data_IF_200803982379
#
_entry.id   IF_200803982379
#
_cell.length_a   1.000
_cell.length_b   1.000
_cell.length_c   1.000
_cell.angle_alpha   90.00
_cell.angle_beta   90.00
_cell.angle_gamma   90.00
#
_symmetry.space_group_name_H-M   'P 1'
#
loop_
_entity.id
_entity.type
_entity.pdbx_description
1 polymer ?
#
# COMPACT_ATOMS: atom_id res chain seq x y z
N UNK A 1 -17.28 -5.26 -0.25
CA UNK A 1 -16.64 -5.07 -1.82
C UNK A 1 -15.24 -4.45 -1.28
N UNK A 2 -13.91 -5.68 -1.95
CA UNK A 2 -12.73 -5.14 -1.89
C UNK A 2 -12.13 -4.90 -3.54
N UNK A 3 -11.72 -3.46 -3.69
CA UNK A 3 -11.29 -3.10 -4.89
C UNK A 3 -9.85 -2.86 -4.53
N UNK A 4 -9.48 -2.80 -5.84
CA UNK A 4 -7.45 -2.96 -5.69
C UNK A 4 -7.39 -1.98 -7.10
N UNK A 5 -6.41 -1.22 -6.75
CA UNK A 5 -6.18 0.03 -8.08
C UNK A 5 -4.79 -0.25 -8.60
N UNK A 6 -3.97 -1.03 -9.35
CA UNK A 6 -2.50 -0.90 -9.96
C UNK A 6 -2.77 -0.04 -10.89
N UNK A 7 -1.06 0.38 -10.43
CA UNK A 7 -0.47 0.95 -11.75
C UNK A 7 0.91 1.78 -11.35
N UNK A 8 1.28 2.16 -12.21
CA UNK A 8 2.97 3.22 -11.88
C UNK A 8 2.57 4.24 -11.39
N UNK A 9 3.83 5.09 -11.11
CA UNK A 9 3.52 6.31 -10.43
C UNK A 9 3.34 7.19 -11.19
N UNK A 10 2.66 8.25 -11.06
CA UNK A 10 2.13 9.42 -12.27
C UNK A 10 1.19 8.96 -12.82
N UNK A 11 0.52 7.83 -12.70
CA UNK A 11 -0.45 6.93 -13.26
C UNK A 11 -1.68 7.43 -13.01
N UNK A 12 -1.84 8.83 -12.04
CA UNK A 12 -3.26 8.84 -11.54
C UNK A 12 -3.85 8.52 -10.53
N UNK A 13 -3.32 6.96 -9.75
CA UNK A 13 -3.78 6.25 -9.15
C UNK A 13 -4.61 7.17 -7.77
N UNK A 14 -4.02 7.86 -7.34
CA UNK A 14 -4.45 8.86 -6.09
C UNK A 14 -5.64 9.86 -6.41
N UNK A 15 -5.52 9.99 -7.91
CA UNK A 15 -6.85 11.06 -8.53
C UNK A 15 -7.65 10.41 -8.67
N UNK A 16 -7.44 8.86 -9.09
CA UNK A 16 -9.21 8.12 -9.08
C UNK A 16 -9.64 7.23 -7.97
N UNK A 17 -9.10 7.82 -6.76
CA UNK A 17 -8.76 7.20 -5.87
C UNK A 17 -9.96 7.96 -4.89
N UNK A 18 -9.59 8.63 -4.95
CA UNK A 18 -10.38 10.64 -4.38
C UNK A 18 -11.46 10.57 -5.02
N UNK A 19 -11.82 10.37 -6.66
CA UNK A 19 -12.81 10.18 -7.19
C UNK A 19 -13.73 9.18 -7.01
N UNK A 20 -13.67 8.39 -6.73
CA UNK A 20 -14.28 7.07 -6.66
C UNK A 20 -14.65 6.99 -5.35
N UNK A 21 -13.67 7.38 -3.75
CA UNK A 21 -14.36 7.53 -2.64
C UNK A 21 -15.33 8.69 -2.62
N UNK A 22 -15.57 10.15 -3.25
CA UNK A 22 -16.34 10.63 -3.66
C UNK A 22 -17.47 10.02 -3.99
N UNK A 23 -17.53 9.45 -5.17
CA UNK A 23 -18.76 8.43 -6.13
C UNK A 23 -19.27 8.25 -4.98
N UNK A 24 -19.00 7.11 -4.25
CA UNK A 24 -19.31 6.13 -3.37
C UNK A 24 -19.91 6.84 -1.76
N UNK A 25 -19.67 8.01 -1.34
CA UNK A 25 -19.85 8.67 -0.48
C UNK A 25 -21.42 9.31 -0.81
N UNK A 26 -21.14 9.93 -1.82
CA UNK A 26 -22.11 10.86 -2.58
C UNK A 26 -23.99 9.36 -2.26
N UNK A 27 -22.97 8.15 -2.80
CA UNK A 27 -24.62 7.72 -2.70
C UNK A 27 -24.67 6.71 -1.59
N UNK A 28 -24.22 7.53 -0.67
CA UNK A 28 -24.47 6.95 0.72
C UNK A 28 -23.60 5.51 1.24
N UNK A 29 -22.68 5.32 0.60
CA UNK A 29 -21.21 4.27 0.77
C UNK A 29 -20.03 4.62 1.47
N UNK A 30 -20.20 4.30 2.43
CA UNK A 30 -18.75 4.99 3.75
C UNK A 30 -17.34 3.82 3.12
N UNK A 31 -16.40 4.58 2.75
CA UNK A 31 -15.49 3.43 2.37
C UNK A 31 -14.18 3.70 2.98
N UNK A 32 -13.59 2.40 2.97
CA UNK A 32 -11.73 2.51 4.02
C UNK A 32 -10.27 2.64 2.94
N UNK A 33 -9.45 3.24 2.83
CA UNK A 33 -8.77 3.39 1.89
C UNK A 33 -7.50 2.66 2.56
N UNK A 34 -6.77 2.12 1.78
CA UNK A 34 -5.00 1.56 2.12
C UNK A 34 -4.24 1.86 0.91
N UNK A 35 -2.89 2.17 1.21
CA UNK A 35 -2.30 2.64 0.24
C UNK A 35 -1.18 1.36 0.39
N UNK A 36 -0.20 0.79 -0.63
CA UNK A 36 0.47 -0.02 -0.20
C UNK A 36 1.66 0.74 -1.32
N UNK A 37 2.59 0.55 -0.57
CA UNK A 37 3.40 0.50 0.79
C UNK A 37 3.11 1.10 1.89
N UNK A 38 2.90 0.59 3.12
CA UNK A 38 2.71 1.70 4.35
C UNK A 38 3.42 1.70 4.81
N UNK A 39 4.10 2.76 4.43
CA UNK A 39 5.61 3.83 4.63
C UNK A 39 5.33 3.88 6.39
N UNK A 40 4.38 4.79 6.94
CA UNK A 40 4.39 4.99 8.23
C UNK A 40 3.96 3.75 9.29
N UNK A 41 3.63 2.33 8.52
CA UNK A 41 3.60 0.82 9.32
C UNK A 41 4.97 0.71 10.08
N UNK A 42 5.09 0.54 11.19
CA UNK A 42 6.21 0.02 11.98
C UNK A 42 6.26 -1.44 11.30
N UNK A 43 8.09 -1.78 11.51
CA UNK A 43 8.46 -3.05 10.96
C UNK A 43 8.85 -3.13 9.36
N UNK A 44 7.54 -3.67 8.76
CA UNK A 44 7.48 -3.78 7.76
C UNK A 44 7.82 -2.27 6.29
N UNK A 45 6.79 -1.37 7.01
CA UNK A 45 6.71 -0.05 5.99
C UNK A 45 8.44 0.91 6.50
N UNK A 46 8.35 0.98 7.95
CA UNK A 46 9.75 1.74 7.95
C UNK A 46 10.58 0.74 6.86
N UNK A 47 11.03 -0.25 7.02
CA UNK A 47 11.92 -1.19 6.13
C UNK A 47 11.98 -0.40 4.76
N UNK A 48 10.78 -0.96 4.22
CA UNK A 48 10.35 -0.58 2.76
C UNK A 48 11.14 1.07 2.70
N UNK A 49 10.78 2.14 3.23
CA UNK A 49 10.66 3.41 3.26
C UNK A 49 12.52 3.58 3.32
N UNK A 50 13.21 2.77 4.19
CA UNK A 50 14.76 2.49 4.23
C UNK A 50 15.61 2.23 2.98
N UNK A 51 14.45 0.99 2.60
CA UNK A 51 15.21 0.37 1.42
C UNK A 51 15.31 1.71 0.04
N UNK A 52 14.16 2.22 -0.02
CA UNK A 52 13.68 2.94 -1.63
C UNK A 52 14.57 4.25 -1.36
N UNK A 53 14.76 5.00 0.31
CA UNK A 53 15.76 6.18 0.38
C UNK A 53 17.37 5.56 -0.11
N UNK A 54 17.81 4.40 -0.05
CA UNK A 54 19.18 3.95 -0.36
C UNK A 54 19.66 3.80 1.58
N UNK A 55 18.83 3.65 2.38
CA UNK A 55 20.22 3.39 3.81
C UNK A 55 20.10 2.35 3.79
N UNK A 56 19.56 0.81 3.20
CA UNK A 56 20.22 -0.36 3.02
C UNK A 56 21.28 -0.76 1.78
N UNK A 57 21.95 0.36 1.25
CA UNK A 57 22.45 0.41 0.28
C UNK A 57 22.13 0.73 -1.18
N UNK A 58 22.67 0.53 -2.40
CA UNK A 58 21.93 1.15 -3.46
C UNK A 58 20.53 0.01 -3.73
N UNK A 59 19.51 0.50 -4.73
CA UNK A 59 18.95 -0.46 -4.97
C UNK A 59 19.34 -2.22 -5.54
N UNK A 60 20.04 -1.63 -6.58
CA UNK A 60 20.75 -3.02 -7.06
C UNK A 60 21.71 -3.76 -6.31
N UNK A 61 22.23 -3.21 -5.20
CA UNK A 61 22.51 -3.92 -4.62
C UNK A 61 21.85 -4.71 -3.22
N UNK A 62 20.77 -4.93 -2.90
CA UNK A 62 19.33 -5.45 -2.10
C UNK A 62 19.30 -6.26 -3.07
N UNK A 63 19.12 -8.09 -2.32
CA UNK A 63 18.31 -8.99 -3.01
C UNK A 63 17.52 -8.92 -3.26
N UNK A 64 16.60 -8.79 -4.78
CA UNK A 64 15.46 -8.74 -5.09
C UNK A 64 14.12 -9.33 -4.00
N UNK A 65 14.49 -10.99 -3.79
CA UNK A 65 14.00 -11.82 -2.71
C UNK A 65 13.54 -11.39 -1.31
N UNK A 66 14.32 -10.70 -1.03
CA UNK A 66 14.12 -9.85 0.23
C UNK A 66 13.28 -8.52 0.04
N UNK A 67 13.40 -7.10 -0.78
CA UNK A 67 12.92 -7.16 -1.23
C UNK A 67 11.19 -7.23 -1.35
N UNK A 68 10.87 -8.18 -1.81
CA UNK A 68 9.42 -8.93 -2.18
C UNK A 68 9.16 -9.37 -0.88
N UNK A 69 10.13 -10.22 0.31
CA UNK A 69 9.49 -10.33 0.71
C UNK A 69 8.72 -9.26 2.23
N UNK A 70 9.53 -8.16 1.84
CA UNK A 70 9.23 -6.97 2.32
C UNK A 70 7.95 -6.31 2.01
N UNK A 71 7.85 -6.36 1.15
CA UNK A 71 5.99 -5.87 0.20
C UNK A 71 5.31 -6.84 0.78
N UNK A 72 5.72 -8.38 0.42
CA UNK A 72 4.66 -9.70 0.92
C UNK A 72 4.56 -9.17 2.49
N UNK A 73 5.29 -9.13 3.10
CA UNK A 73 5.08 -8.97 4.82
C UNK A 73 4.40 -7.78 5.20
N UNK A 74 4.29 -6.60 4.21
CA UNK A 74 3.65 -5.22 5.03
C UNK A 74 2.09 -5.53 4.25
N UNK A 75 1.59 -6.67 3.07
CA UNK A 75 0.22 -6.80 3.34
C UNK A 75 -0.17 -7.48 3.74
N UNK A 76 0.83 -8.57 4.69
CA UNK A 76 0.39 -9.86 5.29
C UNK A 76 0.32 -9.08 6.94
N UNK A 77 1.11 -7.66 7.10
CA UNK A 77 0.72 -7.10 8.30
C UNK A 77 -0.77 -6.56 8.23
N UNK A 78 -0.80 -6.11 7.59
CA UNK A 78 -2.05 -5.73 7.33
C UNK A 78 -3.41 -6.29 7.14
N UNK A 79 -3.38 -7.33 6.85
CA UNK A 79 -4.20 -8.18 6.50
C UNK A 79 -5.52 -8.34 7.50
N UNK A 80 -5.55 -8.75 8.40
CA UNK A 80 -5.93 -8.74 10.40
C UNK A 80 -7.45 -7.17 9.92
N UNK A 81 -7.00 -6.22 9.44
CA UNK A 81 -7.29 -4.70 9.45
C UNK A 81 -8.45 -4.95 8.01
N UNK A 82 -7.93 -5.68 7.02
CA UNK A 82 -8.68 -5.43 6.07
C UNK A 82 -9.56 -6.47 6.16
N UNK A 83 -9.84 -7.54 6.63
CA UNK A 83 -10.69 -8.67 6.84
C UNK A 83 -11.41 -8.01 8.09
N UNK A 84 -11.27 -7.13 8.86
CA UNK A 84 -11.76 -6.05 9.96
C UNK A 84 -13.18 -5.45 9.10
N UNK A 85 -12.44 -5.01 8.19
CA UNK A 85 -13.46 -4.05 7.26
C UNK A 85 -14.38 -4.31 6.59
N UNK A 86 -14.34 -5.52 5.71
CA UNK A 86 -14.89 -6.48 4.90
C UNK A 86 -16.19 -7.19 5.78
N UNK A 87 -15.76 -7.07 7.30
CA UNK A 87 -16.94 -8.01 8.13
C UNK A 87 -17.61 -7.16 8.30
#
# INVERSE_FOLDING_TARGET
MFIVLEGLDGAGKSTQITKLREMFRAKGVESEYLHFPRFDAPVYGELIARFLRGDLGGVESVNPYLVALLYAGDRADAAAMIRGWLA
#
